data_IF_818687736278
#
_entry.id   IF_818687736278
#
_cell.length_a   1.000
_cell.length_b   1.000
_cell.length_c   1.000
_cell.angle_alpha   90.00
_cell.angle_beta   90.00
_cell.angle_gamma   90.00
#
_symmetry.space_group_name_H-M   'P 1'
#
loop_
_entity.id
_entity.type
_entity.pdbx_description
1 polymer ?
#
# COMPACT_ATOMS: atom_id res chain seq x y z
N UNK A 1 8.59 -18.61 -22.38
CA UNK A 1 8.99 -17.86 -21.51
C UNK A 1 7.96 -18.14 -20.43
N UNK A 2 8.20 -17.88 -19.18
CA UNK A 2 7.38 -17.58 -18.16
C UNK A 2 6.61 -16.36 -18.37
N UNK A 3 5.47 -16.26 -17.67
CA UNK A 3 4.84 -15.06 -17.81
C UNK A 3 5.28 -14.11 -16.55
N UNK A 4 5.63 -12.91 -16.71
CA UNK A 4 5.92 -11.84 -15.78
C UNK A 4 4.77 -11.18 -15.48
N UNK A 5 4.24 -11.17 -13.74
CA UNK A 5 3.42 -10.52 -13.49
C UNK A 5 3.96 -9.05 -13.01
N UNK A 6 3.58 -7.97 -14.07
CA UNK A 6 3.79 -6.31 -13.83
C UNK A 6 2.77 -5.71 -12.95
N UNK A 7 3.34 -5.55 -11.69
CA UNK A 7 2.24 -4.28 -10.92
C UNK A 7 2.42 -2.99 -10.64
N UNK A 8 1.84 -2.16 -10.84
CA UNK A 8 1.87 -0.72 -10.90
C UNK A 8 0.94 0.01 -9.68
N UNK A 9 2.13 0.79 -8.99
CA UNK A 9 1.29 1.04 -7.94
C UNK A 9 0.86 2.66 -8.10
N UNK A 10 -0.11 3.43 -8.43
CA UNK A 10 -0.17 4.23 -8.70
C UNK A 10 -0.23 5.59 -8.05
N UNK A 11 -0.60 5.93 -6.92
CA UNK A 11 -0.53 7.31 -6.00
C UNK A 11 0.28 7.06 -4.22
N UNK A 12 -0.15 5.97 -3.84
CA UNK A 12 0.41 5.73 -2.43
C UNK A 12 0.00 6.63 -1.71
N UNK A 13 0.91 6.33 -0.81
CA UNK A 13 0.21 7.71 0.95
C UNK A 13 1.68 8.68 0.77
N UNK A 14 2.97 8.20 0.61
CA UNK A 14 4.27 8.32 0.89
C UNK A 14 4.76 9.64 -0.51
N UNK A 15 4.28 9.90 -1.59
CA UNK A 15 4.44 10.96 -2.48
C UNK A 15 3.49 12.38 -1.90
N UNK A 16 4.19 13.14 -2.04
CA UNK A 16 3.50 14.02 -1.73
C UNK A 16 3.14 15.40 -3.17
N UNK A 17 1.72 15.40 -2.87
CA UNK A 17 1.43 16.52 -4.14
C UNK A 17 2.61 17.67 -4.63
N UNK A 18 3.01 18.42 -3.89
CA UNK A 18 4.36 19.38 -3.72
C UNK A 18 5.12 18.64 -4.99
N UNK A 19 5.56 17.48 -4.60
CA UNK A 19 6.87 16.48 -5.10
C UNK A 19 6.76 16.23 -6.81
N UNK A 20 5.37 15.98 -7.02
CA UNK A 20 5.09 16.31 -8.90
C UNK A 20 3.59 16.63 -8.89
N UNK A 21 3.39 16.98 -10.25
CA UNK A 21 2.14 17.56 -10.43
C UNK A 21 1.92 16.33 -11.38
N UNK A 22 2.09 14.93 -11.40
CA UNK A 22 1.46 13.94 -12.13
C UNK A 22 0.59 13.22 -11.05
N UNK A 23 0.91 12.95 -9.79
CA UNK A 23 -0.01 12.50 -8.83
C UNK A 23 -1.34 12.51 -9.13
N UNK A 24 -1.47 11.50 -9.08
CA UNK A 24 -3.07 10.91 -9.19
C UNK A 24 -3.67 11.19 -8.19
N UNK A 25 -4.93 12.31 -7.94
CA UNK A 25 -5.44 12.63 -6.89
C UNK A 25 -6.79 12.05 -6.39
N UNK A 26 -7.71 12.41 -7.49
CA UNK A 26 -9.29 11.82 -7.79
C UNK A 26 -9.41 10.58 -8.08
N UNK A 27 -10.41 10.39 -7.68
CA UNK A 27 -10.90 8.70 -8.13
C UNK A 27 -11.03 8.42 -9.58
N UNK A 28 -11.48 9.53 -10.44
CA UNK A 28 -11.12 9.00 -12.15
C UNK A 28 -9.47 9.32 -12.25
N UNK A 29 -8.91 10.15 -11.69
CA UNK A 29 -7.51 10.18 -12.22
C UNK A 29 -6.92 8.55 -12.16
N UNK A 30 -7.11 8.95 -10.51
CA UNK A 30 -6.70 7.36 -10.14
C UNK A 30 -7.18 5.95 -11.04
N UNK A 31 -8.27 6.10 -11.65
CA UNK A 31 -8.62 4.99 -12.52
C UNK A 31 -8.33 4.99 -13.55
N UNK A 32 -7.76 6.25 -14.14
CA UNK A 32 -7.68 6.36 -15.51
C UNK A 32 -6.14 5.96 -15.62
N UNK A 33 -5.11 6.56 -14.74
CA UNK A 33 -3.78 5.53 -14.85
C UNK A 33 -4.09 4.32 -14.50
N UNK A 34 -4.82 3.66 -13.32
CA UNK A 34 -4.85 2.17 -13.50
C UNK A 34 -5.10 1.53 -15.14
N UNK A 35 -5.96 2.09 -15.91
CA UNK A 35 -6.83 2.01 -17.49
C UNK A 35 -5.60 2.07 -17.62
N UNK A 36 -4.64 3.09 -17.93
CA UNK A 36 -3.46 3.39 -18.57
C UNK A 36 -2.19 2.27 -18.19
N UNK A 37 -1.82 2.00 -17.00
CA UNK A 37 -1.10 0.88 -16.73
C UNK A 37 -1.60 -0.48 -17.11
N UNK A 38 -2.64 -0.93 -17.05
CA UNK A 38 -3.31 -2.10 -17.61
C UNK A 38 -3.16 -1.85 -19.07
N UNK A 39 -3.69 -1.19 -20.00
CA UNK A 39 -3.28 -1.11 -20.81
C UNK A 39 -2.07 -1.10 -22.27
N UNK A 40 -0.68 -0.60 -20.85
CA UNK A 40 0.72 -0.71 -20.93
C UNK A 40 1.54 -2.07 -20.75
N UNK A 41 0.33 -3.47 -20.37
CA UNK A 41 0.54 -4.71 -20.18
C UNK A 41 0.94 -4.96 -18.29
N UNK A 42 0.09 -3.75 -17.50
CA UNK A 42 0.21 -3.75 -16.11
C UNK A 42 -1.10 -5.14 -15.76
N UNK A 43 -0.58 -6.27 -15.02
CA UNK A 43 -1.34 -7.88 -14.71
C UNK A 43 -2.14 -7.30 -13.17
N UNK A 44 -1.77 -6.03 -12.51
CA UNK A 44 -2.24 -5.98 -11.25
C UNK A 44 -1.63 -4.20 -11.54
N UNK A 45 -3.01 -4.06 -10.61
CA UNK A 45 -2.74 -2.18 -10.05
C UNK A 45 -2.83 -1.85 -8.55
N UNK A 46 -2.38 -1.68 -7.62
CA UNK A 46 -2.08 -1.29 -6.32
C UNK A 46 -2.28 0.17 -6.15
N UNK A 47 -3.69 0.75 -5.29
CA UNK A 47 -4.62 1.56 -4.93
C UNK A 47 -4.82 1.82 -3.80
N UNK A 48 -4.28 3.25 -3.58
CA UNK A 48 -4.77 3.44 -2.07
C UNK A 48 -5.52 5.53 -2.43
N UNK A 49 -6.41 5.62 -2.01
CA UNK A 49 -7.72 6.63 -1.90
C UNK A 49 -6.99 7.69 -1.54
N UNK A 50 -7.14 9.19 -1.92
CA UNK A 50 -6.46 10.17 -1.39
C UNK A 50 -8.06 11.05 -1.35
N UNK A 51 -8.42 12.16 -0.56
CA UNK A 51 -9.17 13.13 -0.35
C UNK A 51 -9.30 13.85 -2.08
N UNK A 52 -10.26 14.01 -2.63
CA UNK A 52 -10.33 14.95 -4.14
C UNK A 52 -10.07 16.34 -3.66
N UNK A 53 -10.42 16.54 -2.61
CA UNK A 53 -10.17 18.13 -2.51
C UNK A 53 -8.79 18.77 -2.12
N UNK A 54 -8.05 18.32 -1.37
CA UNK A 54 -6.94 18.46 -0.27
C UNK A 54 -5.80 17.42 -0.64
N UNK A 55 -5.68 16.13 -1.75
CA UNK A 55 -4.61 15.15 -2.07
C UNK A 55 -4.25 14.34 -1.06
N UNK A 56 -4.57 14.58 0.86
CA UNK A 56 -4.73 14.06 1.82
C UNK A 56 -4.66 12.56 1.15
N UNK A 57 -3.50 11.62 1.88
CA UNK A 57 -4.79 10.03 2.43
C UNK A 57 -5.59 9.89 2.78
N UNK A 58 -6.58 9.61 2.28
CA UNK A 58 -7.90 8.42 2.85
C UNK A 58 -7.26 6.87 3.03
N UNK A 59 -8.85 6.50 3.82
CA UNK A 59 -9.17 5.11 4.12
C UNK A 59 -10.33 4.87 4.00
N UNK A 60 -11.30 6.23 3.47
CA UNK A 60 -12.66 5.86 3.66
C UNK A 60 -13.05 4.95 2.41
N UNK A 61 -14.01 3.87 2.70
CA UNK A 61 -14.29 2.78 1.76
C UNK A 61 -14.93 3.21 0.39
N UNK A 62 -16.12 4.34 0.55
CA UNK A 62 -16.51 4.54 -0.36
C UNK A 62 -15.28 5.71 -1.24
N UNK A 63 -14.54 6.07 -1.48
CA UNK A 63 -13.37 6.33 -1.76
C UNK A 63 -12.70 5.20 -3.20
N UNK A 64 -12.33 4.44 -2.26
CA UNK A 64 -12.17 2.81 -2.36
C UNK A 64 -12.92 2.52 -3.44
N UNK A 65 -14.55 2.48 -2.90
CA UNK A 65 -15.37 1.70 -4.16
C UNK A 65 -15.75 2.72 -5.42
N UNK A 66 -15.61 3.91 -5.72
CA UNK A 66 -15.33 4.90 -6.44
C UNK A 66 -14.01 4.30 -7.48
N UNK A 67 -13.12 4.56 -7.12
CA UNK A 67 -11.79 3.59 -7.39
C UNK A 67 -12.30 2.79 -8.09
N UNK A 68 -12.10 1.47 -7.55
CA UNK A 68 -12.62 0.26 -7.72
C UNK A 68 -13.51 0.07 -8.86
N UNK A 69 -14.49 0.41 -8.64
CA UNK A 69 -15.81 0.42 -9.62
C UNK A 69 -15.30 1.15 -11.03
N UNK A 70 -14.97 2.31 -10.77
CA UNK A 70 -14.12 3.14 -12.24
C UNK A 70 -13.19 2.29 -13.45
N UNK A 71 -12.19 1.33 -12.16
CA UNK A 71 -11.55 0.95 -13.07
C UNK A 71 -12.06 -0.69 -13.42
N UNK A 72 -13.33 -1.43 -13.21
CA UNK A 72 -13.75 -2.23 -13.57
C UNK A 72 -14.66 -2.59 -14.77
N UNK A 73 -15.28 -0.66 -14.53
CA UNK A 73 -15.74 -0.50 -15.95
C UNK A 73 -15.37 -0.85 -17.08
N UNK A 74 -13.73 -0.32 -17.27
CA UNK A 74 -12.94 0.04 -17.69
C UNK A 74 -11.79 -0.83 -18.11
N UNK A 75 -11.26 -1.67 -17.13
CA UNK A 75 -10.61 -2.82 -17.81
C UNK A 75 -10.43 -4.16 -16.60
N UNK A 76 -10.29 -5.48 -16.97
CA UNK A 76 -9.87 -6.38 -15.94
C UNK A 76 -9.08 -6.75 -15.33
N UNK A 77 -7.89 -5.65 -15.08
CA UNK A 77 -6.61 -6.04 -14.62
C UNK A 77 -7.21 -6.06 -12.82
N UNK A 78 -6.10 -6.70 -12.03
CA UNK A 78 -6.28 -7.18 -11.08
C UNK A 78 -6.50 -5.71 -9.87
N UNK A 79 -7.34 -5.74 -8.98
CA UNK A 79 -7.14 -4.36 -8.65
C UNK A 79 -6.82 -4.94 -6.79
N UNK A 80 -5.14 -4.40 -6.48
CA UNK A 80 -4.90 -4.67 -5.13
C UNK A 80 -5.18 -3.06 -4.02
N UNK A 81 -5.96 -3.74 -3.37
CA UNK A 81 -6.44 -1.93 -2.31
C UNK A 81 -5.40 -2.46 -1.19
N UNK A 82 -4.96 -1.09 -0.36
CA UNK A 82 -3.80 -1.35 0.27
C UNK A 82 -4.75 -1.72 1.46
N UNK A 83 -3.97 -2.27 2.50
CA UNK A 83 -4.56 -1.96 4.13
C UNK A 83 -3.28 -1.52 4.97
N UNK A 84 -2.68 -0.60 4.55
CA UNK A 84 -1.51 0.27 5.49
C UNK A 84 -1.74 1.38 5.82
N UNK A 85 -2.57 1.65 5.12
CA UNK A 85 -3.74 3.21 5.94
C UNK A 85 -2.87 4.19 6.26
N UNK A 86 -3.33 5.25 7.21
CA UNK A 86 -2.57 6.05 8.17
C UNK A 86 -1.85 6.23 9.13
N UNK A 87 -0.96 6.98 9.70
CA UNK A 87 -0.37 7.16 10.85
C UNK A 87 -1.58 6.81 12.22
N UNK A 88 -2.17 7.39 12.11
CA UNK A 88 -3.89 7.39 13.28
C UNK A 88 -4.30 6.31 13.63
N UNK A 89 -4.37 5.69 12.15
CA UNK A 89 -5.60 4.16 12.14
C UNK A 89 -5.03 3.22 13.10
N UNK A 90 -5.85 2.48 13.56
CA UNK A 90 -5.73 1.19 14.43
C UNK A 90 -6.21 -0.01 13.08
N UNK A 91 -4.68 -1.21 13.33
CA UNK A 91 -5.11 -1.98 12.14
C UNK A 91 -6.93 -2.36 12.24
N UNK A 92 -7.75 -2.34 12.87
CA UNK A 92 -8.96 -2.68 12.74
C UNK A 92 -9.77 -1.69 11.61
N UNK A 93 -9.38 -0.68 11.86
CA UNK A 93 -9.77 0.57 10.80
C UNK A 93 -9.13 0.29 9.44
N UNK A 94 -7.77 0.01 9.53
CA UNK A 94 -7.00 -0.04 8.05
C UNK A 94 -7.35 -1.22 7.55
N UNK A 95 -7.86 -2.39 7.91
CA UNK A 95 -8.47 -3.65 7.06
C UNK A 95 -9.61 -3.31 6.58
N UNK A 96 -10.82 -2.76 7.43
CA UNK A 96 -12.30 -2.48 7.10
C UNK A 96 -12.46 -2.36 5.62
N UNK A 97 -11.63 -2.13 4.73
CA UNK A 97 -11.72 -2.23 2.76
C UNK A 97 -11.67 -3.15 2.37
N UNK A 98 -11.52 -4.26 3.10
CA UNK A 98 -11.45 -5.85 2.66
C UNK A 98 -12.52 -6.72 2.84
N UNK A 99 -13.90 -6.25 4.31
CA UNK A 99 -14.98 -6.63 4.08
C UNK A 99 -15.76 -5.76 3.39
N UNK A 100 -15.52 -4.75 3.12
CA UNK A 100 -16.57 -3.67 2.50
C UNK A 100 -16.00 -3.66 0.94
N UNK A 101 -15.03 -4.17 0.34
CA UNK A 101 -15.04 -4.50 -1.23
C UNK A 101 -15.17 -6.06 -1.37
N UNK A 102 -14.66 -6.48 -0.71
CA UNK A 102 -14.06 -7.96 -0.95
C UNK A 102 -13.10 -7.83 -1.95
N UNK A 103 -12.14 -7.62 -1.98
CA UNK A 103 -11.18 -7.19 -3.28
C UNK A 103 -10.76 -8.69 -3.39
N UNK A 104 -10.15 -9.14 -4.72
CA UNK A 104 -9.37 -10.61 -5.40
C UNK A 104 -7.92 -10.32 -4.53
N UNK A 105 -7.19 -9.02 -4.19
CA UNK A 105 -5.96 -9.04 -3.59
C UNK A 105 -6.08 -7.85 -2.59
N UNK A 106 -5.12 -7.51 -1.91
CA UNK A 106 -5.05 -6.60 -0.82
C UNK A 106 -3.59 -6.43 -0.18
N UNK A 107 -3.12 -5.87 -0.22
CA UNK A 107 -1.73 -5.66 0.60
C UNK A 107 -1.91 -6.06 2.24
N UNK A 108 -0.55 -6.65 2.43
CA UNK A 108 -0.54 -7.28 3.79
C UNK A 108 0.52 -7.43 4.50
N UNK A 109 1.12 -6.09 5.73
CA UNK A 109 2.19 -5.88 6.40
C UNK A 109 2.32 -6.60 6.74
N UNK A 110 3.65 -7.44 6.78
CA UNK A 110 4.38 -8.26 7.69
C UNK A 110 5.06 -8.27 8.91
N UNK A 111 5.09 -6.92 9.69
CA UNK A 111 5.82 -6.58 10.61
C UNK A 111 5.96 -5.16 10.80
N UNK A 112 6.33 -4.51 11.93
CA UNK A 112 6.00 -3.44 12.91
C UNK A 112 7.61 -2.96 12.45
N UNK A 113 7.79 -1.92 11.85
CA UNK A 113 9.01 -0.96 11.39
C UNK A 113 8.82 0.55 12.05
N UNK A 114 10.13 0.99 11.91
CA UNK A 114 10.15 2.65 11.84
C UNK A 114 9.46 2.69 10.16
N UNK A 115 8.35 3.95 9.87
CA UNK A 115 8.12 4.17 8.26
C UNK A 115 8.78 5.14 8.24
N UNK A 116 9.34 6.04 7.99
CA UNK A 116 9.80 7.58 7.72
C UNK A 116 10.21 8.13 6.46
N UNK A 117 9.58 9.44 6.33
CA UNK A 117 10.12 10.28 5.14
C UNK A 117 9.76 12.02 5.76
N UNK A 118 10.28 12.07 6.51
CA UNK A 118 10.43 13.28 7.70
C UNK A 118 11.57 14.04 6.84
N UNK A 119 12.81 13.24 6.13
CA UNK A 119 13.68 14.17 5.57
C UNK A 119 13.11 14.91 4.53
N UNK A 120 11.97 14.44 3.93
CA UNK A 120 11.01 15.30 2.89
C UNK A 120 10.83 16.58 2.97
N UNK A 121 10.51 16.57 4.74
CA UNK A 121 10.03 17.70 5.12
C UNK A 121 10.85 19.12 5.20
N UNK A 122 12.51 18.69 5.70
CA UNK A 122 13.57 19.89 4.97
C UNK A 122 13.64 20.32 3.33
N UNK A 123 13.10 19.47 2.67
CA UNK A 123 13.53 19.66 0.96
C UNK A 123 12.66 20.75 -0.10
N UNK A 124 11.63 21.14 1.19
CA UNK A 124 11.06 22.11 -0.13
C UNK A 124 10.37 23.28 1.47
N UNK A 125 10.97 24.83 1.31
CA UNK A 125 10.37 25.98 1.96
C UNK A 125 8.72 25.30 2.27
N UNK A 126 8.41 26.21 3.20
CA UNK A 126 6.88 26.45 3.75
C UNK A 126 6.04 27.00 2.81
N UNK A 127 6.71 27.64 1.90
CA UNK A 127 5.96 28.59 0.56
C UNK A 127 5.75 27.66 -0.69
N UNK A 128 6.20 26.75 -0.72
CA UNK A 128 6.82 25.43 -1.81
C UNK A 128 5.35 24.94 -1.86
N UNK A 129 5.20 24.39 -0.36
CA UNK A 129 3.52 23.25 -0.43
C UNK A 129 2.34 23.40 -0.81
N UNK A 130 2.15 22.60 -1.74
CA UNK A 130 0.71 22.74 -2.30
C UNK A 130 -0.50 22.75 -1.53
N UNK A 131 -0.62 22.13 -0.54
CA UNK A 131 -1.28 21.93 0.63
C UNK A 131 -0.91 22.13 2.29
N UNK A 132 -1.74 22.46 2.94
CA UNK A 132 -1.04 23.05 4.43
C UNK A 132 -0.75 21.81 5.15
N UNK A 133 -1.33 20.23 4.81
CA UNK A 133 -0.83 19.38 5.91
C UNK A 133 0.32 18.66 5.30
N UNK A 134 0.91 18.83 3.95
CA UNK A 134 1.85 18.13 3.30
C UNK A 134 3.26 17.79 4.45
N UNK A 135 3.34 19.10 4.77
CA UNK A 135 5.21 19.23 5.63
C UNK A 135 4.46 18.92 7.28
N UNK A 136 3.27 18.66 7.73
CA UNK A 136 3.38 18.10 9.06
C UNK A 136 3.12 16.40 8.80
N UNK A 137 2.33 16.38 7.82
CA UNK A 137 2.75 15.05 7.39
C UNK A 137 3.88 14.08 7.20
N UNK A 138 4.44 14.68 6.73
CA UNK A 138 6.08 14.58 6.43
C UNK A 138 7.09 14.34 7.60
N UNK A 139 7.34 15.47 8.11
CA UNK A 139 7.83 15.66 9.66
C UNK A 139 6.96 14.58 10.95
N UNK A 140 5.49 14.13 11.19
CA UNK A 140 5.42 13.54 12.11
C UNK A 140 5.67 12.31 11.83
N UNK A 141 6.25 11.39 10.82
CA UNK A 141 6.53 10.16 10.06
C UNK A 141 8.20 10.10 11.07
N UNK A 142 8.52 11.18 11.90
CA UNK A 142 9.84 10.79 12.61
C UNK A 142 9.44 10.48 13.67
N UNK A 143 8.05 10.15 14.37
CA UNK A 143 7.88 9.16 15.84
C UNK A 143 6.85 8.29 15.06
N UNK A 144 6.72 7.50 14.03
CA UNK A 144 5.68 7.11 13.39
C UNK A 144 6.12 5.22 13.53
N UNK A 145 5.76 4.61 13.87
CA UNK A 145 5.66 2.96 13.51
C UNK A 145 4.73 2.39 12.83
N UNK A 146 4.90 2.34 11.93
CA UNK A 146 4.28 1.36 11.05
C UNK A 146 3.36 0.01 11.56
N UNK A 147 2.69 0.09 12.87
CA UNK A 147 2.62 -1.11 13.26
C UNK A 147 1.67 -2.52 12.79
N UNK A 148 2.22 -3.31 12.62
CA UNK A 148 1.79 -5.07 12.41
C UNK A 148 1.92 -5.76 12.74
N UNK A 149 1.78 -6.03 14.27
CA UNK A 149 2.20 -7.08 15.13
C UNK A 149 1.74 -8.44 15.03
N UNK A 150 1.68 -9.86 15.58
CA UNK A 150 1.13 -10.48 15.46
C UNK A 150 -0.28 -11.08 15.72
N UNK A 151 -1.03 -10.00 16.53
CA UNK A 151 -2.02 -10.13 16.69
C UNK A 151 -2.81 -9.58 15.79
N UNK A 152 -2.23 -8.35 14.99
CA UNK A 152 -2.90 -7.94 13.70
C UNK A 152 -2.43 -8.66 13.01
N UNK A 153 -1.50 -9.21 12.49
CA UNK A 153 -1.45 -10.52 11.62
C UNK A 153 -2.42 -11.41 11.38
N UNK A 154 -2.65 -12.06 12.48
CA UNK A 154 -3.39 -13.14 12.99
C UNK A 154 -5.16 -12.25 12.74
N UNK A 155 -5.29 -11.00 12.65
CA UNK A 155 -6.73 -11.09 12.53
C UNK A 155 -6.96 -10.64 11.21
N UNK A 156 -5.80 -9.84 10.55
CA UNK A 156 -5.78 -9.41 9.06
C UNK A 156 -5.65 -11.01 7.99
N UNK A 157 -5.03 -12.01 8.85
CA UNK A 157 -5.14 -13.30 7.84
C UNK A 157 -6.75 -13.77 7.86
N UNK A 158 -7.22 -13.79 9.37
CA UNK A 158 -8.78 -14.48 9.29
C UNK A 158 -9.72 -13.40 8.72
N UNK A 159 -9.51 -12.08 8.77
CA UNK A 159 -10.52 -10.99 7.44
C UNK A 159 -10.33 -11.44 6.21
N UNK A 160 -9.44 -11.34 6.07
CA UNK A 160 -8.86 -11.55 4.28
C UNK A 160 -9.06 -12.97 3.92
N UNK A 161 -9.24 -14.47 4.49
CA UNK A 161 -9.80 -15.50 4.58
C UNK A 161 -11.62 -15.15 4.39
N UNK A 162 -12.12 -14.95 5.12
CA UNK A 162 -13.91 -14.81 5.51
C UNK A 162 -13.89 -14.02 4.16
N UNK A 163 -12.98 -13.02 3.79
CA UNK A 163 -13.35 -12.22 2.62
C UNK A 163 -12.88 -12.56 0.74
N UNK A 164 -12.17 -13.81 0.99
CA UNK A 164 -11.91 -14.35 -0.13
C UNK A 164 -10.96 -13.32 -0.99
N UNK A 165 -10.02 -12.45 0.06
CA UNK A 165 -9.62 -11.71 -0.60
C UNK A 165 -7.79 -12.63 -0.89
N UNK A 166 -7.23 -12.61 -1.76
CA UNK A 166 -5.75 -13.06 -1.51
C UNK A 166 -4.58 -11.96 -0.91
N UNK A 167 -3.67 -12.48 0.23
CA UNK A 167 -3.01 -11.35 0.68
C UNK A 167 -1.83 -10.98 -0.16
N UNK A 168 -1.30 -9.83 -0.36
CA UNK A 168 0.18 -9.87 -1.00
C UNK A 168 0.90 -9.19 -0.04
N UNK A 169 1.58 -10.14 0.26
CA UNK A 169 2.87 -9.94 1.77
C UNK A 169 3.60 -8.96 1.07
N UNK A 170 3.55 -7.67 2.63
CA UNK A 170 4.62 -6.70 2.20
C UNK A 170 5.59 -7.36 3.04
N UNK A 171 6.88 -7.79 2.97
CA UNK A 171 8.08 -7.90 3.20
C UNK A 171 8.89 -6.61 3.17
N UNK A 172 9.33 -6.14 4.27
CA UNK A 172 10.14 -4.97 4.28
C UNK A 172 11.40 -5.11 4.75
N UNK A 173 11.86 -6.07 5.20
CA UNK A 173 13.17 -6.73 6.25
C UNK A 173 12.80 -8.39 5.90
N UNK A 174 14.20 -9.06 6.15
CA UNK A 174 14.34 -9.98 6.36
C UNK A 174 13.62 -10.67 7.67
N UNK A 175 13.29 -9.95 8.44
CA UNK A 175 12.67 -10.74 9.65
C UNK A 175 11.39 -10.69 9.09
N UNK A 176 10.72 -10.09 8.30
CA UNK A 176 9.05 -9.94 7.97
C UNK A 176 8.78 -11.51 6.81
N UNK A 177 9.86 -11.93 6.88
CA UNK A 177 9.67 -13.63 5.95
C UNK A 177 10.09 -14.60 6.67
N UNK A 178 10.18 -14.03 7.88
CA UNK A 178 10.16 -15.01 9.33
C UNK A 178 8.75 -14.95 9.52
N UNK A 179 8.20 -13.95 9.84
CA UNK A 179 6.71 -13.88 10.10
C UNK A 179 5.89 -14.03 8.94
N UNK A 180 6.41 -13.86 8.29
CA UNK A 180 5.47 -15.04 7.09
C UNK A 180 5.32 -16.29 6.96
N UNK A 181 6.54 -16.93 7.26
CA UNK A 181 7.12 -18.63 7.66
C UNK A 181 5.97 -18.76 8.76
N UNK A 182 6.26 -17.83 10.10
CA UNK A 182 5.18 -18.40 11.08
C UNK A 182 3.87 -17.97 10.70
N UNK A 183 3.21 -17.33 9.89
CA UNK A 183 1.94 -17.61 9.01
C UNK A 183 1.30 -19.18 8.34
N UNK A 184 2.61 -19.21 7.91
CA UNK A 184 2.47 -20.49 6.57
C UNK A 184 2.48 -21.45 8.08
N UNK A 185 3.31 -21.89 8.95
CA UNK A 185 3.22 -23.25 9.69
C UNK A 185 1.68 -23.08 10.58
N UNK A 186 1.40 -21.87 10.97
CA UNK A 186 -0.19 -21.84 11.59
C UNK A 186 -1.05 -21.88 10.75
N UNK A 187 -0.78 -22.28 9.49
CA UNK A 187 -1.74 -22.81 8.03
C UNK A 187 -3.13 -21.22 8.20
N UNK A 188 -2.30 -20.15 8.32
CA UNK A 188 -3.12 -19.01 8.08
C UNK A 188 -3.30 -18.44 7.40
N UNK A 189 -2.68 -18.57 5.65
CA UNK A 189 -2.46 -18.72 4.38
C UNK A 189 -2.54 -19.51 3.74
N UNK A 190 -2.84 -18.83 2.56
CA UNK A 190 -3.04 -19.90 1.08
C UNK A 190 -2.21 -20.12 0.71
N UNK A 191 -1.49 -21.49 -0.25
CA UNK A 191 -0.60 -21.37 -0.96
C UNK A 191 -1.74 -20.96 -2.44
N UNK A 192 -0.73 -20.48 -3.35
CA UNK A 192 0.86 -19.61 -3.55
C UNK A 192 0.38 -19.00 -3.09
N UNK A 193 1.62 -18.18 -1.73
CA UNK A 193 1.65 -17.20 -1.70
C UNK A 193 2.25 -15.45 -2.54
N UNK A 194 1.66 -14.89 -2.43
CA UNK A 194 2.57 -13.51 -2.90
C UNK A 194 3.27 -13.04 -2.21
N UNK A 195 4.56 -12.96 -2.16
CA UNK A 195 5.08 -12.05 -1.44
C UNK A 195 5.72 -10.96 -2.09
N UNK A 196 5.95 -9.98 -1.61
CA UNK A 196 6.50 -8.35 -2.18
C UNK A 196 7.94 -7.97 -1.34
N UNK A 197 8.89 -8.02 -1.92
CA UNK A 197 9.86 -7.05 -1.31
C UNK A 197 9.81 -5.89 -1.17
N UNK A 198 9.92 -5.11 -0.16
CA UNK A 198 9.70 -3.58 -0.39
C UNK A 198 11.10 -2.52 0.01
N UNK A 199 11.84 -2.19 -0.45
CA UNK A 199 13.11 -2.00 0.06
C UNK A 199 13.25 -0.15 -0.11
N UNK A 200 13.99 -0.12 0.77
CA UNK A 200 14.48 1.24 0.55
C UNK A 200 13.81 2.36 1.38
N UNK A 201 13.16 1.76 2.38
CA UNK A 201 12.25 2.81 3.24
C UNK A 201 13.27 3.10 4.19
N UNK A 202 13.43 4.38 4.74
CA UNK A 202 14.07 4.58 6.08
C UNK A 202 13.14 4.10 7.48
N UNK A 203 14.00 2.94 7.85
CA UNK A 203 13.63 2.05 8.89
C UNK A 203 13.32 0.59 8.61
N UNK A 204 14.11 0.07 7.39
CA UNK A 204 13.62 -0.63 6.73
C UNK A 204 15.00 -1.17 5.85
N UNK A 205 15.13 -2.49 4.89
CA UNK A 205 16.06 -2.76 3.99
C UNK A 205 16.07 -1.98 3.25
N UNK A 206 17.36 -1.52 2.71
CA UNK A 206 18.36 -0.73 1.55
C UNK A 206 17.91 -1.40 0.19
N UNK A 207 17.82 -0.84 -0.17
CA UNK A 207 17.80 -1.47 -2.04
C UNK A 207 19.29 -1.47 -2.87
N UNK A 208 20.15 -2.40 -1.80
CA UNK A 208 21.25 -2.91 -2.44
C UNK A 208 20.70 -4.02 -3.23
N UNK A 209 21.68 -4.41 -4.25
CA UNK A 209 21.54 -5.90 -4.68
C UNK A 209 22.04 -6.99 -3.94
N UNK A 210 22.75 -6.60 -3.01
CA UNK A 210 22.97 -7.45 -1.87
C UNK A 210 21.83 -8.06 -1.02
N UNK A 211 21.20 -7.05 -0.72
CA UNK A 211 19.84 -7.08 -0.03
C UNK A 211 18.73 -7.85 -0.40
N UNK A 212 18.30 -7.54 -2.17
CA UNK A 212 17.57 -8.43 -2.64
C UNK A 212 17.82 -9.65 -3.13
N UNK A 213 19.20 -9.78 -3.37
CA UNK A 213 19.61 -11.39 -3.15
C UNK A 213 19.50 -12.27 -1.99
N UNK A 214 19.63 -11.41 -0.53
CA UNK A 214 19.62 -12.73 0.34
C UNK A 214 17.93 -12.62 0.53
N UNK A 215 16.88 -11.58 0.28
CA UNK A 215 15.51 -11.51 0.63
C UNK A 215 14.98 -13.15 -0.05
#
# INVERSE_FOLDING_TARGET
>A
MEKLIITAALTGNITLPTQTPYLPLTPEQIADDAVRCANAGAASVHVHGRDPQTGKPTTDPAVYREIATLIKARSNVIVCVTTGGTMEMTAAERIRVVPALKPELATFNMGSINFSIHPIAERYKDSEYKYPWEKDFAAGTIDFIFRNTFGDIEHFCKTMNENDTRPEHEAYDVGHLYNIQYCIRKKLVKFPIWVQFVTGILGAIGSHLENIMFM
#
